data_IF_554058733263
#
_entry.id   IF_554058733263
#
_cell.length_a   1.000
_cell.length_b   1.000
_cell.length_c   1.000
_cell.angle_alpha   90.00
_cell.angle_beta   90.00
_cell.angle_gamma   90.00
#
_symmetry.space_group_name_H-M   'P 1'
#
loop_
_entity.id
_entity.type
_entity.pdbx_description
1 polymer ?
#
# COMPACT_ATOMS: atom_id res chain seq x y z
N UNK A 1 4.71 -9.35 -0.51
CA UNK A 1 4.47 -8.22 0.60
C UNK A 1 5.34 -6.70 0.14
N UNK A 2 6.52 -6.60 0.53
CA UNK A 2 7.20 -5.71 -0.64
C UNK A 2 7.07 -5.07 -1.64
N UNK A 3 7.28 -6.03 -2.63
CA UNK A 3 7.04 -5.90 -4.28
C UNK A 3 5.28 -5.56 -4.07
N UNK A 4 4.32 -5.65 -3.45
CA UNK A 4 3.05 -5.46 -3.68
C UNK A 4 3.08 -4.03 -3.26
N UNK A 5 3.39 -4.09 -2.19
CA UNK A 5 3.57 -2.27 -1.87
C UNK A 5 4.28 -1.57 -2.92
N UNK A 6 5.21 -1.66 -3.21
CA UNK A 6 6.16 -0.90 -4.45
C UNK A 6 4.94 -0.70 -5.94
N UNK A 7 4.49 -1.65 -6.04
CA UNK A 7 3.20 -1.20 -6.93
C UNK A 7 2.08 -0.65 -6.50
N UNK A 8 1.44 -0.74 -5.52
CA UNK A 8 0.71 0.20 -5.34
C UNK A 8 1.31 1.69 -4.80
N UNK A 9 1.81 1.81 -4.67
CA UNK A 9 3.07 2.90 -4.63
C UNK A 9 3.04 3.55 -5.56
N UNK A 10 3.75 3.06 -6.38
CA UNK A 10 3.43 3.46 -7.93
C UNK A 10 2.24 4.38 -8.43
N UNK A 11 0.74 3.58 -8.17
CA UNK A 11 -0.13 3.71 -8.97
C UNK A 11 -0.92 4.52 -7.47
N UNK A 12 -0.30 4.78 -6.70
CA UNK A 12 -0.54 6.42 -5.76
C UNK A 12 0.04 7.10 -5.78
N UNK A 13 0.71 7.48 -6.51
CA UNK A 13 1.96 8.72 -6.44
C UNK A 13 1.78 9.28 -8.06
N UNK A 14 1.76 8.20 -8.91
CA UNK A 14 1.11 8.70 -10.80
C UNK A 14 0.11 9.23 -10.68
N UNK A 15 -0.63 8.58 -9.62
CA UNK A 15 -2.51 9.00 -9.70
C UNK A 15 -2.87 10.29 -8.27
N UNK A 16 -1.79 11.08 -7.95
CA UNK A 16 -2.04 11.96 -6.34
C UNK A 16 -2.72 11.29 -5.77
N UNK A 17 -2.67 10.29 -5.49
CA UNK A 17 -3.15 9.49 -4.10
C UNK A 17 -2.58 9.38 -2.81
N UNK A 18 -3.11 9.78 -2.09
CA UNK A 18 -2.12 10.02 -0.42
C UNK A 18 -2.61 8.61 0.27
N UNK A 19 -2.04 8.03 0.86
CA UNK A 19 -2.24 6.69 1.79
C UNK A 19 -0.83 6.68 2.84
N UNK A 20 -1.00 6.21 3.91
CA UNK A 20 -0.17 6.32 4.92
C UNK A 20 0.06 4.46 5.24
N UNK A 21 0.68 4.13 5.62
CA UNK A 21 1.39 2.95 6.42
C UNK A 21 0.73 2.94 7.76
N UNK A 22 0.07 1.56 7.89
CA UNK A 22 -0.68 1.79 9.57
C UNK A 22 -0.71 0.29 9.91
N UNK A 23 -0.76 0.33 11.18
CA UNK A 23 -1.06 -1.15 12.00
C UNK A 23 0.39 -1.53 12.06
N UNK A 24 0.47 -3.37 11.94
CA UNK A 24 1.72 -3.53 12.28
C UNK A 24 2.98 -3.56 11.01
N UNK A 25 2.66 -2.71 9.84
CA UNK A 25 3.41 -2.29 9.21
C UNK A 25 3.86 -0.84 9.10
N UNK A 26 3.36 -0.06 9.87
CA UNK A 26 3.97 1.09 10.38
C UNK A 26 4.58 1.11 11.50
N UNK A 27 4.52 0.16 12.59
CA UNK A 27 4.78 -0.60 13.87
C UNK A 27 6.43 -0.86 13.42
N UNK A 28 6.42 -1.82 12.43
CA UNK A 28 7.54 -2.49 11.47
C UNK A 28 8.26 -1.19 11.21
N UNK A 29 8.10 -0.70 10.41
CA UNK A 29 8.69 0.41 9.47
C UNK A 29 9.47 1.58 10.20
N UNK A 30 8.68 1.57 11.37
CA UNK A 30 9.63 2.44 12.62
C UNK A 30 10.59 1.40 13.75
N UNK A 31 10.09 0.54 14.17
CA UNK A 31 10.37 -0.01 15.48
C UNK A 31 11.66 -1.21 14.56
N UNK A 32 11.67 -1.81 13.29
CA UNK A 32 12.50 -2.36 12.90
C UNK A 32 13.44 -2.07 11.59
N UNK A 33 12.74 -0.68 11.27
CA UNK A 33 13.31 -0.89 9.73
C UNK A 33 13.11 -0.85 8.57
N UNK A 34 11.82 -1.95 8.31
CA UNK A 34 11.07 -2.42 7.63
C UNK A 34 10.17 -3.58 8.36
N UNK A 35 9.70 -4.81 7.88
CA UNK A 35 8.59 -5.27 8.31
C UNK A 35 8.70 -6.02 9.73
N UNK A 36 7.80 -6.22 10.64
CA UNK A 36 7.91 -6.94 11.54
C UNK A 36 8.30 -8.62 11.18
N UNK A 37 9.42 -9.77 11.59
CA UNK A 37 9.70 -10.70 10.82
C UNK A 37 8.86 -11.72 10.67
N UNK A 38 7.72 -11.74 11.48
CA UNK A 38 6.35 -12.43 11.33
C UNK A 38 5.53 -11.83 11.43
N UNK A 39 4.79 -11.05 10.63
CA UNK A 39 3.54 -10.26 10.25
C UNK A 39 3.85 -10.73 8.32
N UNK A 40 2.58 -11.52 8.63
CA UNK A 40 2.02 -12.17 6.91
C UNK A 40 1.48 -11.30 6.11
N UNK A 41 1.08 -10.17 6.88
CA UNK A 41 -0.07 -8.93 5.97
C UNK A 41 0.63 -7.41 5.78
N UNK A 42 -0.40 -6.20 5.23
CA UNK A 42 0.55 -5.62 4.85
C UNK A 42 -0.86 -4.54 5.06
N UNK A 43 -0.83 -3.50 5.94
CA UNK A 43 -1.70 -2.64 6.09
C UNK A 43 -1.34 -1.43 5.54
N UNK A 44 -1.90 -0.65 4.76
CA UNK A 44 -2.27 0.85 4.27
C UNK A 44 -3.47 1.44 4.53
N UNK A 45 -3.84 2.82 4.94
CA UNK A 45 -4.48 3.65 5.16
C UNK A 45 -4.91 4.83 4.13
N UNK A 46 -6.05 5.32 3.66
CA UNK A 46 -6.33 6.00 2.91
C UNK A 46 -7.41 6.66 3.17
N UNK A 47 -7.89 8.20 3.24
CA UNK A 47 -8.95 8.62 2.97
C UNK A 47 -10.32 8.08 2.08
N UNK A 48 -11.38 8.18 2.47
CA UNK A 48 -12.69 7.44 2.13
C UNK A 48 -12.74 7.58 -0.09
N UNK A 49 -12.38 8.90 -0.18
CA UNK A 49 -12.30 9.59 -1.17
C UNK A 49 -11.44 9.09 -2.39
N UNK A 50 -10.12 8.91 -1.73
CA UNK A 50 -8.43 8.05 -2.35
C UNK A 50 -8.91 6.81 -2.37
N UNK A 51 -9.91 6.30 -1.52
CA UNK A 51 -9.72 4.73 -1.42
C UNK A 51 -10.72 4.42 -2.51
N UNK A 52 -11.98 5.10 -2.60
CA UNK A 52 -13.05 4.53 -4.18
C UNK A 52 -11.89 5.35 -5.45
N UNK A 53 -10.67 6.30 -5.82
CA UNK A 53 -10.33 6.20 -6.86
C UNK A 53 -9.57 5.58 -7.07
N UNK A 54 -8.36 4.67 -5.68
CA UNK A 54 -7.83 3.87 -6.19
C UNK A 54 -8.59 2.15 -6.52
N UNK A 55 -9.45 2.30 -5.81
CA UNK A 55 -10.32 0.81 -6.40
C UNK A 55 -10.90 1.09 -7.59
N UNK A 56 -10.80 1.95 -8.33
CA UNK A 56 -11.29 2.32 -9.80
C UNK A 56 -9.64 1.41 -10.53
N UNK A 57 -8.98 2.66 -10.32
CA UNK A 57 -7.50 2.25 -11.25
C UNK A 57 -6.56 0.57 -10.92
N UNK A 58 -7.28 0.39 -9.81
CA UNK A 58 -6.96 -1.49 -9.67
C UNK A 58 -7.50 -2.07 -10.49
N UNK A 59 -8.24 -2.02 -11.08
CA UNK A 59 -9.07 -2.59 -12.32
C UNK A 59 -8.23 -2.54 -13.58
N UNK A 60 -7.45 -1.07 -13.73
CA UNK A 60 -7.19 -0.97 -14.98
C UNK A 60 -5.37 -1.24 -15.18
N UNK A 61 -4.67 -0.88 -13.86
CA UNK A 61 -3.46 -0.22 -13.57
C UNK A 61 -2.43 -1.59 -12.79
N UNK A 62 -3.56 -2.54 -12.37
CA UNK A 62 -3.03 -3.54 -11.36
C UNK A 62 -2.05 -4.65 -12.38
N UNK A 63 -0.58 -5.13 -12.36
CA UNK A 63 -0.32 -6.05 -13.35
C UNK A 63 -0.52 -7.07 -13.73
N UNK A 64 -0.63 -7.95 -14.52
CA UNK A 64 -0.94 -9.16 -15.02
C UNK A 64 -0.61 -10.40 -13.81
N UNK A 65 0.09 -10.14 -13.45
CA UNK A 65 1.08 -11.14 -12.45
C UNK A 65 0.02 -10.57 -10.61
N UNK A 66 -0.47 -10.12 -10.91
CA UNK A 66 -1.50 -10.02 -9.20
C UNK A 66 -3.26 -9.94 -9.38
#
# INVERSE_FOLDING_TARGET
>A
MFEMLCVIDDICVKNEINYWLSGGTLLGAVRHGGFIPWDDDLDIQLMKDDYNKLLGLLKTELPEQY
#
